data_IF_316007494287
#
_entry.id   IF_316007494287
#
_cell.length_a   1.000
_cell.length_b   1.000
_cell.length_c   1.000
_cell.angle_alpha   90.00
_cell.angle_beta   90.00
_cell.angle_gamma   90.00
#
_symmetry.space_group_name_H-M   'P 1'
#
loop_
_entity.id
_entity.type
_entity.pdbx_description
1 polymer ?
#
# COMPACT_ATOMS: atom_id res chain seq x y z
N UNK A 1 -18.43 11.07 25.20
CA UNK A 1 -17.68 11.71 23.78
C UNK A 1 -16.65 12.85 24.56
N UNK A 2 -15.22 12.97 24.34
CA UNK A 2 -14.93 14.16 24.67
C UNK A 2 -14.48 15.13 23.30
N UNK A 3 -14.80 16.21 23.35
CA UNK A 3 -14.87 17.20 22.90
C UNK A 3 -13.76 17.70 21.64
N UNK A 4 -13.80 18.02 20.18
CA UNK A 4 -12.85 18.69 19.95
C UNK A 4 -11.60 19.72 20.85
N UNK A 5 -10.59 19.23 20.43
CA UNK A 5 -9.50 20.35 21.09
C UNK A 5 -9.30 21.75 20.28
N UNK A 6 -10.14 23.10 21.13
CA UNK A 6 -9.82 24.21 21.02
C UNK A 6 -8.76 25.02 20.71
N UNK A 7 -7.58 25.47 20.15
CA UNK A 7 -6.70 25.79 20.21
C UNK A 7 -7.24 27.56 19.46
N UNK A 8 -6.98 28.57 20.00
CA UNK A 8 -7.36 30.11 19.40
C UNK A 8 -8.78 29.79 18.62
N UNK A 9 -9.73 29.57 18.53
CA UNK A 9 -10.99 29.42 17.73
C UNK A 9 -11.16 28.86 16.33
N UNK A 10 -9.95 28.25 16.20
CA UNK A 10 -9.98 27.24 14.49
C UNK A 10 -10.26 26.16 15.62
N UNK A 11 -11.43 25.58 14.45
CA UNK A 11 -11.82 23.47 15.07
C UNK A 11 -10.39 22.96 13.57
N UNK A 12 -9.65 22.20 14.91
CA UNK A 12 -9.21 21.62 14.36
C UNK A 12 -9.28 19.99 13.83
N UNK A 13 -9.82 19.38 12.75
CA UNK A 13 -10.39 18.73 12.45
C UNK A 13 -9.89 17.20 13.05
N UNK A 14 -10.52 16.25 13.58
CA UNK A 14 -10.15 15.22 14.18
C UNK A 14 -9.29 14.46 13.77
N UNK A 15 -8.98 14.43 12.34
CA UNK A 15 -8.25 13.39 11.98
C UNK A 15 -6.59 13.98 11.77
N UNK A 16 -6.57 15.36 12.20
CA UNK A 16 -5.66 16.48 11.99
C UNK A 16 -4.05 15.76 13.14
N UNK A 17 -4.19 15.66 14.09
CA UNK A 17 -3.66 15.05 14.98
C UNK A 17 -3.08 13.39 15.03
N UNK A 18 -3.81 13.00 14.57
CA UNK A 18 -3.74 11.79 13.69
C UNK A 18 -2.65 11.17 12.73
N UNK A 19 -2.84 12.39 11.51
CA UNK A 19 -2.03 12.17 10.26
C UNK A 19 -0.69 12.95 10.37
N UNK A 20 -0.60 14.30 11.52
CA UNK A 20 0.91 14.35 12.17
C UNK A 20 1.75 13.63 12.75
N UNK A 21 1.02 12.98 13.58
CA UNK A 21 2.11 11.74 14.11
C UNK A 21 1.91 10.83 13.12
N UNK A 22 0.87 10.18 12.55
CA UNK A 22 1.87 8.92 11.76
C UNK A 22 2.87 9.41 10.60
N UNK A 23 3.16 11.20 10.01
CA UNK A 23 3.40 11.21 9.48
C UNK A 23 4.78 11.42 9.76
N UNK A 24 4.97 11.81 11.16
CA UNK A 24 6.08 12.04 11.48
C UNK A 24 7.04 10.93 12.59
N UNK A 25 6.15 9.62 12.64
CA UNK A 25 6.49 8.48 13.02
C UNK A 25 7.26 7.55 11.80
N UNK A 26 6.67 7.80 10.39
CA UNK A 26 7.60 7.15 9.09
C UNK A 26 8.66 7.97 9.13
N UNK A 27 8.58 9.75 8.81
CA UNK A 27 9.27 10.62 9.03
C UNK A 27 10.86 9.81 9.84
N UNK A 28 10.56 9.81 11.15
CA UNK A 28 11.34 9.16 12.19
C UNK A 28 12.02 8.30 11.98
N UNK A 29 11.73 6.87 10.92
CA UNK A 29 11.72 5.65 10.31
C UNK A 29 13.36 5.43 9.91
N UNK A 30 13.72 6.47 9.33
CA UNK A 30 15.21 6.75 8.75
C UNK A 30 16.08 7.22 10.01
N UNK A 31 16.09 7.62 10.61
CA UNK A 31 16.71 8.12 12.14
C UNK A 31 16.84 7.02 12.73
N UNK A 32 15.86 5.98 12.86
CA UNK A 32 15.60 4.65 13.75
C UNK A 32 16.41 3.76 12.67
N UNK A 33 16.31 3.45 11.62
CA UNK A 33 17.24 2.73 10.65
C UNK A 33 18.39 3.00 10.94
N UNK A 34 18.64 4.25 10.57
CA UNK A 34 20.40 5.04 11.23
C UNK A 34 20.88 4.38 12.09
N UNK A 35 20.36 4.75 13.32
CA UNK A 35 20.64 3.77 14.64
C UNK A 35 21.32 2.93 14.64
N UNK A 36 20.63 2.07 13.69
CA UNK A 36 20.27 0.23 14.37
C UNK A 36 21.67 -0.17 13.05
N UNK A 37 21.85 0.48 11.84
CA UNK A 37 23.08 0.41 11.07
C UNK A 37 24.38 0.68 11.52
N UNK A 38 24.62 2.33 12.16
CA UNK A 38 26.01 2.61 13.04
C UNK A 38 25.75 1.79 14.12
N UNK A 39 24.89 1.06 14.84
CA UNK A 39 25.25 0.00 15.91
C UNK A 39 25.44 -1.05 15.03
N UNK A 40 25.42 -1.40 13.90
CA UNK A 40 26.30 -2.15 13.28
C UNK A 40 25.79 -3.17 13.08
N UNK A 41 24.13 -3.37 13.12
CA UNK A 41 23.17 -4.28 12.32
C UNK A 41 23.48 -4.72 10.83
N UNK A 42 23.29 -5.88 10.70
CA UNK A 42 23.31 -6.26 8.78
C UNK A 42 22.13 -5.53 8.44
N UNK A 43 21.83 -4.97 7.31
CA UNK A 43 20.70 -4.62 6.57
C UNK A 43 18.91 -5.56 6.92
N UNK A 44 19.60 -7.13 5.89
CA UNK A 44 18.32 -8.13 6.29
C UNK A 44 18.25 -8.15 7.51
N UNK A 45 18.95 -8.30 8.68
CA UNK A 45 18.52 -8.56 10.02
C UNK A 45 17.81 -7.18 10.37
N UNK A 46 18.19 -6.32 10.11
CA UNK A 46 17.86 -4.89 10.38
C UNK A 46 16.15 -4.77 10.18
N UNK A 47 15.94 -5.38 8.60
CA UNK A 47 14.49 -5.53 8.19
C UNK A 47 13.47 -6.30 8.57
N UNK A 48 14.50 -7.90 9.01
CA UNK A 48 13.80 -8.49 9.84
C UNK A 48 13.27 -8.13 10.90
N UNK A 49 13.77 -7.76 11.97
CA UNK A 49 13.06 -7.85 13.85
C UNK A 49 12.35 -6.38 13.43
N UNK A 50 12.46 -5.47 12.24
CA UNK A 50 11.21 -4.10 12.03
C UNK A 50 9.83 -5.13 11.70
N UNK A 51 10.21 -5.85 10.96
CA UNK A 51 8.77 -6.49 10.34
C UNK A 51 8.41 -7.74 11.55
N UNK A 52 9.32 -8.35 12.20
CA UNK A 52 8.58 -8.62 13.18
C UNK A 52 8.32 -8.56 14.25
N UNK A 53 8.46 -7.13 14.87
CA UNK A 53 7.98 -6.59 15.80
C UNK A 53 6.57 -5.90 15.70
N UNK A 54 6.55 -5.20 14.11
CA UNK A 54 5.45 -4.59 13.44
C UNK A 54 4.50 -5.89 13.67
N UNK A 55 5.03 -7.11 12.84
CA UNK A 55 3.69 -8.15 12.87
C UNK A 55 3.39 -8.69 14.25
N UNK A 56 4.34 -8.84 15.37
CA UNK A 56 3.65 -8.95 16.45
C UNK A 56 2.91 -7.98 16.83
N UNK A 57 2.80 -6.81 16.73
CA UNK A 57 2.37 -5.77 17.30
C UNK A 57 0.49 -5.92 16.45
N UNK A 58 0.35 -5.98 15.38
CA UNK A 58 -0.57 -6.12 14.49
C UNK A 58 -1.36 -7.15 14.70
N UNK A 59 -0.39 -8.76 15.29
CA UNK A 59 -1.51 -9.48 15.31
C UNK A 59 -1.86 -9.44 16.76
N UNK A 60 -1.39 -8.56 17.61
CA UNK A 60 -2.10 -8.26 19.16
C UNK A 60 -3.13 -7.92 19.03
N UNK A 61 -2.96 -6.33 18.29
CA UNK A 61 -4.10 -5.39 17.52
C UNK A 61 -5.19 -6.51 16.71
N UNK A 62 -5.20 -7.13 15.97
CA UNK A 62 -6.08 -8.55 15.48
C UNK A 62 -6.81 -9.16 16.50
N UNK A 63 -5.72 -9.84 17.44
CA UNK A 63 -6.54 -10.20 18.86
C UNK A 63 -7.17 -9.36 20.04
N UNK A 64 -7.08 -8.36 19.86
CA UNK A 64 -7.91 -7.93 20.72
C UNK A 64 -8.89 -6.80 20.02
N UNK A 65 -8.95 -6.77 19.24
CA UNK A 65 -9.91 -6.31 18.31
C UNK A 65 -11.05 -7.33 17.99
N UNK A 66 -10.80 -8.76 18.00
CA UNK A 66 -11.20 -10.35 17.01
C UNK A 66 -11.53 -9.91 15.99
N UNK A 67 -10.23 -9.36 15.04
CA UNK A 67 -10.21 -9.44 14.06
C UNK A 67 -9.08 -10.09 13.17
N UNK A 68 -9.63 -11.13 12.05
CA UNK A 68 -9.13 -12.04 11.29
C UNK A 68 -8.21 -11.67 9.98
N UNK A 69 -6.63 -12.35 10.06
CA UNK A 69 -6.06 -11.65 9.09
C UNK A 69 -6.49 -12.80 7.37
N UNK A 70 -7.68 -13.82 7.45
CA UNK A 70 -8.10 -14.00 6.98
C UNK A 70 -6.92 -15.37 6.81
N UNK A 71 -7.88 -16.95 6.10
CA UNK A 71 -7.37 -17.85 6.10
C UNK A 71 -7.33 -18.55 4.59
N UNK A 72 -7.89 -17.55 3.67
CA UNK A 72 -7.85 -17.64 2.35
C UNK A 72 -6.26 -17.74 1.69
N UNK A 73 -5.80 -19.17 0.73
CA UNK A 73 -4.84 -18.92 0.55
C UNK A 73 -4.09 -17.75 -0.45
N UNK A 74 -4.95 -17.64 -1.61
CA UNK A 74 -4.40 -16.84 -2.54
C UNK A 74 -4.07 -14.92 -1.74
N UNK A 75 -4.85 -14.98 -0.91
CA UNK A 75 -4.63 -13.71 0.18
C UNK A 75 -3.31 -13.66 0.56
N UNK A 76 -3.06 -15.27 1.02
CA UNK A 76 -1.23 -15.32 1.44
C UNK A 76 -0.21 -15.12 0.18
N UNK A 77 -1.00 -15.67 -0.40
CA UNK A 77 -0.03 -15.70 -1.79
C UNK A 77 0.49 -14.43 -2.41
N UNK A 78 -0.89 -13.35 -2.79
CA UNK A 78 -0.67 -12.16 -2.81
C UNK A 78 -0.02 -11.26 -1.96
N UNK A 79 -0.23 -11.75 -0.53
CA UNK A 79 0.72 -10.81 0.47
C UNK A 79 1.81 -11.52 0.91
N UNK A 80 2.50 -12.33 0.21
CA UNK A 80 3.80 -12.93 -0.18
C UNK A 80 4.81 -11.64 -1.41
N UNK A 81 3.93 -11.67 -2.62
CA UNK A 81 4.22 -10.58 -3.19
C UNK A 81 4.89 -9.05 -2.92
N UNK A 82 3.09 -8.68 -2.07
CA UNK A 82 3.37 -7.38 -1.54
C UNK A 82 4.34 -6.92 -0.60
N UNK A 83 4.71 -7.81 0.45
CA UNK A 83 5.48 -8.06 1.58
C UNK A 83 6.93 -8.34 0.60
N UNK A 84 7.19 -8.86 -0.14
CA UNK A 84 8.57 -8.53 -1.18
C UNK A 84 8.33 -7.63 -1.60
N UNK A 85 7.49 -6.60 -2.09
CA UNK A 85 7.67 -5.17 -2.93
C UNK A 85 7.57 -4.45 -1.77
N UNK A 86 7.03 -4.38 -0.69
CA UNK A 86 6.74 -3.24 0.21
C UNK A 86 7.27 -2.78 1.59
N UNK A 87 8.43 -4.17 1.52
CA UNK A 87 8.93 -4.70 3.09
C UNK A 87 10.08 -5.23 3.00
N UNK A 88 10.20 -6.60 2.37
CA UNK A 88 11.48 -7.30 3.02
C UNK A 88 12.13 -6.71 1.54
N UNK A 89 12.13 -6.37 0.42
CA UNK A 89 13.15 -5.55 -0.82
C UNK A 89 13.34 -4.49 -0.25
N UNK A 90 12.53 -3.49 -0.26
CA UNK A 90 12.65 -2.24 -0.02
C UNK A 90 12.99 -1.66 1.88
N UNK A 91 12.78 -2.23 2.52
CA UNK A 91 13.49 -2.27 4.05
C UNK A 91 14.97 -2.19 3.94
N UNK A 92 15.10 -3.49 3.26
CA UNK A 92 16.71 -3.99 3.01
C UNK A 92 17.84 -3.30 2.51
N UNK A 93 16.94 -2.37 1.34
CA UNK A 93 17.59 -1.78 0.32
C UNK A 93 17.61 -0.40 1.23
N UNK A 94 16.74 0.31 2.02
CA UNK A 94 17.27 1.38 3.08
C UNK A 94 17.68 0.96 3.98
N UNK A 95 17.96 0.00 4.60
CA UNK A 95 18.93 0.17 5.83
C UNK A 95 20.37 0.03 4.94
N UNK A 96 20.47 -0.83 3.78
CA UNK A 96 21.71 -0.69 3.05
C UNK A 96 21.89 0.67 2.51
N UNK A 97 21.21 1.32 1.99
CA UNK A 97 21.05 2.35 1.62
C UNK A 97 22.20 3.32 2.75
N UNK A 98 21.46 3.36 3.86
CA UNK A 98 21.90 4.30 4.91
C UNK A 98 23.35 3.82 5.96
N UNK A 99 23.86 2.26 5.22
CA UNK A 99 25.68 2.71 5.63
C UNK A 99 26.39 3.19 4.82
N UNK A 100 26.04 3.47 3.78
CA UNK A 100 26.53 4.61 2.50
C UNK A 100 25.91 6.11 2.52
N UNK A 101 24.82 6.34 2.97
CA UNK A 101 24.20 7.42 3.04
C UNK A 101 23.65 8.09 4.38
N UNK A 102 23.12 9.16 4.23
CA UNK A 102 22.90 10.08 5.84
C UNK A 102 21.45 9.31 5.49
N UNK A 103 20.14 9.48 6.79
CA UNK A 103 19.21 9.47 6.88
C UNK A 103 18.28 10.58 6.48
N UNK A 104 18.92 11.71 6.48
CA UNK A 104 18.04 12.49 5.57
C UNK A 104 17.80 12.61 4.30
N UNK A 105 18.90 12.10 3.59
CA UNK A 105 19.50 11.85 1.90
C UNK A 105 18.31 10.32 1.91
N UNK A 106 18.03 9.32 2.59
CA UNK A 106 17.57 8.17 2.15
C UNK A 106 15.83 8.30 2.40
N UNK A 107 15.62 9.96 3.29
CA UNK A 107 14.14 9.96 4.09
C UNK A 107 13.57 11.21 2.66
N UNK A 108 14.56 11.60 1.86
CA UNK A 108 14.50 12.65 0.35
C UNK A 108 14.09 11.88 -0.81
N UNK A 109 15.26 10.79 -0.62
CA UNK A 109 14.77 9.89 -1.77
C UNK A 109 13.58 9.52 -1.50
N UNK A 110 12.85 8.82 -0.63
CA UNK A 110 11.67 8.37 -0.35
C UNK A 110 10.38 9.26 -0.70
N UNK A 111 10.53 10.81 -0.70
CA UNK A 111 9.90 11.60 -1.86
C UNK A 111 9.37 11.27 -2.91
N UNK A 112 9.85 10.35 -3.85
CA UNK A 112 10.04 10.23 -5.04
C UNK A 112 9.14 8.92 -5.22
N UNK A 113 8.63 8.95 -4.46
CA UNK A 113 7.53 7.49 -4.50
C UNK A 113 6.02 7.52 -5.03
N UNK A 114 5.05 8.87 -5.02
CA UNK A 114 4.64 9.22 -5.84
C UNK A 114 4.98 9.27 -7.21
N UNK A 115 6.01 9.82 -7.23
CA UNK A 115 6.29 9.96 -9.09
C UNK A 115 6.44 8.63 -9.37
N UNK A 116 7.14 7.61 -8.79
CA UNK A 116 7.52 6.06 -9.31
C UNK A 116 6.32 5.24 -9.11
N UNK A 117 5.22 5.85 -8.14
CA UNK A 117 3.82 5.38 -8.29
C UNK A 117 3.00 5.17 -9.55
N UNK A 118 3.16 7.06 -10.27
CA UNK A 118 2.66 7.49 -10.95
C UNK A 118 3.10 7.12 -12.56
N UNK A 119 4.61 6.47 -12.64
CA UNK A 119 5.13 5.98 -13.35
C UNK A 119 4.45 4.64 -14.09
N UNK A 120 4.40 3.70 -12.59
CA UNK A 120 3.85 2.42 -12.86
C UNK A 120 2.84 2.33 -13.21
N UNK A 121 1.72 3.44 -12.47
CA UNK A 121 0.18 3.28 -13.06
C UNK A 121 -0.05 3.80 -14.29
N UNK A 122 0.85 4.55 -15.07
CA UNK A 122 1.20 5.06 -16.69
C UNK A 122 0.55 4.07 -17.10
N UNK A 123 2.00 2.88 -17.10
CA UNK A 123 2.66 1.82 -17.48
C UNK A 123 1.64 0.41 -18.03
N UNK A 124 0.67 0.47 -16.50
CA UNK A 124 0.09 -0.81 -16.23
C UNK A 124 -1.40 -0.43 -16.20
N UNK A 125 -1.85 0.42 -16.30
CA UNK A 125 -3.44 0.97 -16.01
C UNK A 125 -3.52 1.82 -17.53
N UNK A 126 -4.63 1.06 -18.07
CA UNK A 126 -5.05 1.63 -19.73
C UNK A 126 -5.19 2.83 -19.84
N UNK A 127 -6.43 3.44 -18.96
CA UNK A 127 -7.30 4.36 -18.29
C UNK A 127 -6.14 5.88 -18.10
N UNK A 128 -5.05 5.39 -17.18
CA UNK A 128 -4.22 6.44 -17.16
C UNK A 128 -3.12 7.04 -18.06
N UNK A 129 -3.84 8.27 -18.25
CA UNK A 129 -2.47 8.69 -19.59
C UNK A 129 -1.35 9.65 -19.10
N UNK A 130 -0.29 9.48 -19.62
CA UNK A 130 0.40 10.46 -19.56
C UNK A 130 0.33 11.64 -20.09
N UNK A 131 -0.23 12.92 -19.17
CA UNK A 131 -0.26 13.86 -19.37
C UNK A 131 1.00 14.66 -19.42
N UNK A 132 1.08 15.35 -20.58
CA UNK A 132 2.93 16.71 -20.62
C UNK A 132 2.80 17.20 -19.29
N UNK A 133 2.16 17.51 -18.55
CA UNK A 133 2.26 18.07 -16.81
C UNK A 133 2.72 16.88 -16.08
N UNK A 134 2.25 15.38 -16.36
CA UNK A 134 2.44 14.92 -15.58
C UNK A 134 4.14 14.11 -15.78
N UNK A 135 4.13 14.31 -17.03
CA UNK A 135 5.53 14.35 -17.22
C UNK A 135 6.86 15.35 -17.13
N UNK A 136 6.84 16.36 -17.45
CA UNK A 136 6.97 17.70 -16.68
C UNK A 136 7.31 17.11 -14.86
N UNK A 137 6.28 16.96 -14.20
CA UNK A 137 6.47 16.74 -12.62
C UNK A 137 7.38 15.64 -13.02
N UNK A 138 7.54 13.98 -13.48
CA UNK A 138 8.28 13.18 -13.48
C UNK A 138 9.93 14.08 -13.85
N UNK A 139 10.14 14.50 -14.54
CA UNK A 139 10.92 15.12 -15.00
C UNK A 139 11.69 15.95 -14.25
N UNK A 140 10.99 16.75 -13.61
CA UNK A 140 11.52 17.88 -12.24
C UNK A 140 12.02 17.09 -11.19
N UNK A 141 10.89 16.03 -10.69
CA UNK A 141 10.98 14.99 -9.78
C UNK A 141 13.06 14.04 -9.93
N UNK A 142 12.84 13.88 -11.10
CA UNK A 142 14.19 13.29 -11.36
C UNK A 142 15.43 14.05 -11.37
N UNK A 143 15.23 14.92 -12.14
CA UNK A 143 16.20 16.50 -11.59
C UNK A 143 16.21 16.66 -10.57
N UNK A 144 15.87 16.55 -9.44
CA UNK A 144 15.73 16.78 -7.97
C UNK A 144 16.73 15.71 -7.63
N UNK A 145 15.92 14.18 -8.08
CA UNK A 145 16.93 12.91 -7.45
C UNK A 145 18.85 13.39 -7.27
N UNK A 146 18.64 13.89 -9.11
CA UNK A 146 20.36 14.42 -9.53
C UNK A 146 20.93 15.29 -8.97
N UNK A 147 20.17 16.33 -8.17
CA UNK A 147 20.75 17.37 -7.37
C UNK A 147 21.16 16.57 -6.13
N UNK A 148 19.95 15.99 -5.63
CA UNK A 148 20.16 15.53 -4.20
C UNK A 148 21.48 15.14 -3.88
N UNK A 149 21.41 13.93 -5.07
CA UNK A 149 23.36 13.06 -5.78
C UNK A 149 24.34 14.28 -5.70
N UNK A 150 23.95 14.90 -6.49
CA UNK A 150 25.36 16.28 -6.36
C UNK A 150 26.29 15.27 -7.73
N UNK A 151 25.77 14.95 -8.89
CA UNK A 151 25.98 13.52 -9.94
C UNK A 151 27.45 14.65 -10.08
N UNK A 152 27.30 15.91 -10.40
CA UNK A 152 28.54 17.07 -11.40
C UNK A 152 29.50 16.85 -10.37
N UNK A 153 29.86 16.59 -9.15
CA UNK A 153 31.04 16.60 -8.20
C UNK A 153 32.08 15.08 -8.33
N UNK A 154 31.08 14.32 -9.03
CA UNK A 154 31.35 12.82 -8.94
C UNK A 154 31.59 12.36 -7.34
N UNK A 155 30.94 11.37 -7.38
CA UNK A 155 30.43 10.19 -6.24
C UNK A 155 31.26 9.39 -5.79
N UNK A 156 31.94 8.90 -4.88
CA UNK A 156 32.68 8.38 -4.24
C UNK A 156 31.39 6.61 -4.54
N UNK A 157 32.02 5.25 -4.86
CA UNK A 157 31.75 3.96 -5.18
C UNK A 157 30.58 3.84 -3.85
N UNK A 158 30.87 4.15 -2.80
CA UNK A 158 29.63 3.82 -1.82
C UNK A 158 28.61 4.44 -1.73
N UNK A 159 28.80 5.90 -1.71
CA UNK A 159 27.73 6.69 -1.78
C UNK A 159 26.58 6.64 -2.61
N UNK A 160 27.15 6.41 -3.99
CA UNK A 160 26.38 5.98 -5.26
C UNK A 160 25.66 4.44 -5.08
N UNK A 161 25.71 3.39 -4.01
CA UNK A 161 25.67 2.33 -4.72
C UNK A 161 24.47 2.55 -3.75
N UNK A 162 24.81 3.40 -2.24
CA UNK A 162 23.46 3.41 -0.79
C UNK A 162 22.17 4.68 -1.73
N UNK A 163 22.69 5.40 -2.44
CA UNK A 163 21.84 6.08 -3.04
C UNK A 163 20.53 5.59 -4.37
N UNK A 164 21.76 4.66 -4.94
CA UNK A 164 20.71 3.75 -5.87
C UNK A 164 19.79 2.61 -5.37
N UNK A 165 20.33 2.27 -4.36
CA UNK A 165 19.48 1.28 -3.09
C UNK A 165 18.10 2.38 -2.66
N UNK A 166 18.15 3.06 -2.23
CA UNK A 166 17.49 4.25 -1.93
C UNK A 166 16.69 4.39 -2.78
N UNK A 167 16.55 4.92 -3.87
CA UNK A 167 16.18 4.99 -5.36
C UNK A 167 15.38 3.69 -6.15
N UNK A 168 15.73 2.64 -5.42
CA UNK A 168 15.32 1.28 -5.90
C UNK A 168 14.50 0.70 -4.83
N UNK A 169 14.59 1.45 -3.77
CA UNK A 169 13.49 0.88 -2.78
C UNK A 169 12.41 1.55 -3.36
N UNK A 170 12.10 3.16 -3.28
CA UNK A 170 10.95 3.84 -3.99
C UNK A 170 11.04 3.59 -5.27
N UNK A 171 11.55 2.90 -5.99
CA UNK A 171 10.53 2.09 -7.04
C UNK A 171 9.76 1.30 -6.87
N UNK A 172 9.99 -0.12 -5.69
CA UNK A 172 9.83 -0.95 -5.41
C UNK A 172 8.21 -0.86 -4.76
N UNK A 173 8.55 0.17 -4.05
CA UNK A 173 7.09 1.01 -3.57
C UNK A 173 6.03 1.17 -3.95
N UNK A 174 6.30 1.83 -5.27
CA UNK A 174 5.08 2.49 -6.21
C UNK A 174 4.84 1.02 -6.94
N UNK A 175 5.63 -0.05 -7.87
CA UNK A 175 5.30 -1.09 -8.10
C UNK A 175 4.34 -2.01 -6.86
N UNK A 176 4.64 -2.06 -5.65
CA UNK A 176 3.86 -2.68 -4.64
C UNK A 176 2.57 -2.20 -4.13
N UNK A 177 2.22 -0.82 -4.19
CA UNK A 177 1.37 -0.17 -4.10
C UNK A 177 0.50 -0.51 -5.56
N UNK A 178 0.74 -0.24 -6.92
CA UNK A 178 -0.28 -1.18 -7.84
C UNK A 178 -0.78 -2.49 -7.73
N UNK A 179 0.28 -3.34 -7.34
CA UNK A 179 -0.05 -4.56 -6.79
C UNK A 179 -1.14 -4.77 -6.09
N UNK A 180 -1.01 -4.47 -4.51
CA UNK A 180 -1.92 -3.95 -4.11
C UNK A 180 -3.26 -3.67 -3.96
N UNK A 181 -3.31 -2.56 -5.33
CA UNK A 181 -4.48 -2.22 -4.92
C UNK A 181 -5.24 -2.84 -6.05
N UNK A 182 -4.79 -3.80 -6.91
CA UNK A 182 -5.11 -4.04 -7.99
C UNK A 182 -5.61 -6.04 -7.68
N UNK A 183 -4.89 -6.77 -6.34
CA UNK A 183 -4.71 -7.78 -5.86
C UNK A 183 -5.29 -8.05 -4.55
N UNK A 184 -4.60 -7.35 -3.79
CA UNK A 184 -4.92 -7.83 -2.38
C UNK A 184 -6.13 -6.66 -1.83
N UNK A 185 -6.33 -5.49 -2.38
CA UNK A 185 -7.39 -4.49 -1.91
C UNK A 185 -8.69 -4.81 -1.95
N UNK A 186 -9.14 -5.38 -2.84
CA UNK A 186 -10.44 -6.29 -2.64
C UNK A 186 -11.06 -7.90 -2.16
N UNK A 187 -9.83 -8.31 -1.57
CA UNK A 187 -10.01 -9.27 -0.79
C UNK A 187 -10.37 -8.88 0.24
N UNK A 188 -11.86 -10.35 1.11
CA UNK A 188 -12.12 -10.30 2.31
C UNK A 188 -11.86 -10.02 3.66
N UNK A 189 -10.62 -10.10 4.11
CA UNK A 189 -9.93 -9.51 4.95
C UNK A 189 -10.45 -7.87 5.49
N UNK A 190 -9.85 -7.70 6.75
CA UNK A 190 -9.96 -5.95 7.21
C UNK A 190 -8.58 -5.84 6.25
N UNK A 191 -8.93 -4.17 6.45
CA UNK A 191 -7.34 -3.84 6.48
C UNK A 191 -6.05 -3.95 7.11
N UNK A 192 -6.65 -4.15 8.74
CA UNK A 192 -5.49 -4.55 9.82
C UNK A 192 -5.75 -5.85 9.28
N UNK A 193 -6.16 -7.10 9.39
CA UNK A 193 -6.27 -8.33 8.97
C UNK A 193 -5.02 -8.25 7.61
N UNK A 194 -5.04 -8.16 6.51
CA UNK A 194 -4.14 -7.47 5.03
C UNK A 194 -3.12 -6.67 5.68
N UNK A 195 -2.65 -6.11 6.64
CA UNK A 195 -1.95 -5.62 6.89
C UNK A 195 -0.71 -6.37 7.74
N UNK A 196 -1.60 -7.25 8.42
CA UNK A 196 -1.00 -8.73 9.70
C UNK A 196 -0.56 -9.66 8.29
N UNK A 197 -1.14 -9.83 7.57
CA UNK A 197 -0.57 -10.84 6.11
C UNK A 197 0.83 -10.52 5.66
N UNK A 198 0.17 -8.76 5.11
CA UNK A 198 1.68 -8.30 4.70
C UNK A 198 2.85 -9.02 5.54
N UNK A 199 3.10 -8.00 6.62
CA UNK A 199 3.91 -8.03 7.60
C UNK A 199 4.42 -9.28 8.31
N UNK A 200 3.43 -10.52 8.09
CA UNK A 200 3.68 -11.92 8.96
C UNK A 200 4.45 -12.49 7.18
N UNK A 201 4.03 -12.41 6.35
CA UNK A 201 4.89 -12.78 4.85
C UNK A 201 5.91 -12.20 4.60
N UNK A 202 6.45 -10.78 5.22
CA UNK A 202 7.36 -10.10 5.06
C UNK A 202 8.44 -10.99 6.19
N UNK A 203 8.21 -10.66 7.53
CA UNK A 203 8.86 -11.77 8.12
C UNK A 203 9.29 -12.78 8.15
N UNK A 204 8.46 -13.80 6.98
CA UNK A 204 8.66 -15.16 6.71
C UNK A 204 10.06 -15.19 6.23
N UNK A 205 9.99 -14.35 4.73
CA UNK A 205 10.45 -14.20 3.82
C UNK A 205 12.08 -13.70 4.57
N UNK A 206 12.07 -12.68 4.92
CA UNK A 206 13.17 -11.99 5.60
C UNK A 206 14.06 -12.80 6.94
N UNK A 207 13.08 -14.10 7.51
CA UNK A 207 13.31 -15.17 8.30
C UNK A 207 14.86 -16.27 7.22
N UNK A 208 14.40 -16.34 6.08
CA UNK A 208 15.24 -17.29 4.85
C UNK A 208 16.49 -16.07 4.86
N UNK A 209 16.08 -14.99 3.87
CA UNK A 209 16.81 -14.13 3.36
C UNK A 209 17.73 -13.74 4.31
N UNK A 210 18.11 -13.03 5.81
CA UNK A 210 18.66 -12.90 6.67
C UNK A 210 19.87 -13.71 7.18
N UNK A 211 19.84 -14.62 7.47
CA UNK A 211 21.06 -15.80 7.28
C UNK A 211 21.65 -16.06 6.20
N UNK A 212 21.26 -16.21 5.02
CA UNK A 212 21.95 -16.09 3.97
C UNK A 212 22.80 -14.50 3.33
N UNK A 213 22.60 -13.59 4.24
CA UNK A 213 23.76 -13.01 4.14
C UNK A 213 24.91 -13.01 4.85
N UNK A 214 24.89 -14.14 5.39
CA UNK A 214 26.22 -14.67 5.91
C UNK A 214 26.92 -13.96 7.37
N UNK A 215 26.08 -12.51 7.24
CA UNK A 215 26.31 -12.11 8.59
C UNK A 215 25.37 -12.61 9.81
N UNK A 216 25.74 -13.21 10.66
CA UNK A 216 25.22 -13.09 12.18
C UNK A 216 25.11 -11.63 12.82
N UNK A 217 23.73 -11.44 12.96
CA UNK A 217 23.56 -10.00 14.25
C UNK A 217 23.99 -10.46 15.31
N UNK A 218 25.35 -9.16 15.65
CA UNK A 218 25.90 -9.13 16.72
C UNK A 218 24.49 -7.87 17.75
N UNK A 219 24.97 -8.31 19.24
CA UNK A 219 24.09 -6.87 19.85
C UNK A 219 24.60 -5.92 18.99
N UNK A 220 23.35 -5.32 19.38
CA UNK A 220 24.18 -3.29 18.78
C UNK A 220 23.70 -2.26 19.73
N UNK A 221 24.20 -2.83 20.85
CA UNK A 221 23.73 -1.84 22.26
C UNK A 221 22.50 -1.94 21.87
N UNK A 222 22.00 -1.00 23.12
CA UNK A 222 20.62 -0.60 23.99
C UNK A 222 20.03 0.29 23.23
N UNK A 223 20.81 0.92 22.70
CA UNK A 223 19.96 2.58 21.80
C UNK A 223 19.60 1.87 20.73
N UNK A 224 20.17 1.05 19.73
CA UNK A 224 19.87 0.32 18.70
C UNK A 224 19.10 -0.32 18.90
N UNK A 225 18.56 -1.45 19.91
CA UNK A 225 17.97 -1.77 19.62
C UNK A 225 16.31 -1.47 20.65
N UNK A 226 16.71 -0.49 21.09
CA UNK A 226 15.36 0.51 21.74
C UNK A 226 15.20 1.15 20.38
N UNK A 227 15.92 1.85 19.04
CA UNK A 227 15.11 2.01 18.08
C UNK A 227 14.62 1.14 17.52
N UNK A 228 15.35 0.22 17.06
CA UNK A 228 14.89 -1.08 15.77
C UNK A 228 13.07 -1.58 16.70
N UNK A 229 13.25 -1.78 17.97
CA UNK A 229 11.70 -2.03 18.54
C UNK A 229 11.05 -0.89 18.58
N UNK A 230 11.19 0.42 18.80
CA UNK A 230 10.28 1.52 18.10
C UNK A 230 9.72 2.05 16.82
N UNK A 231 10.75 1.26 15.82
CA UNK A 231 10.83 1.20 13.91
C UNK A 231 9.77 0.10 13.28
N UNK A 232 9.89 -1.07 14.35
CA UNK A 232 8.72 -1.69 14.06
C UNK A 232 7.25 -1.89 14.81
N UNK A 233 7.38 -1.64 16.10
CA UNK A 233 6.28 -1.40 17.21
C UNK A 233 5.58 -0.37 17.13
N UNK A 234 6.16 0.92 16.75
CA UNK A 234 5.74 2.11 16.27
C UNK A 234 5.96 2.52 15.28
N UNK A 235 6.50 2.52 14.02
CA UNK A 235 6.46 2.28 13.13
C UNK A 235 6.31 1.76 11.87
N UNK A 236 5.84 0.82 12.30
CA UNK A 236 4.91 -0.18 11.49
C UNK A 236 3.67 -0.80 12.03
N UNK A 237 3.94 -1.19 13.09
CA UNK A 237 2.91 -1.47 13.71
C UNK A 237 1.55 -0.67 13.87
N UNK A 238 2.14 0.31 14.91
CA UNK A 238 1.02 1.44 15.15
C UNK A 238 0.83 2.46 14.39
N UNK A 239 1.58 2.87 13.59
CA UNK A 239 1.36 3.90 12.12
C UNK A 239 0.48 3.29 11.38
N UNK A 240 0.44 2.36 11.13
CA UNK A 240 -0.59 1.14 9.63
C UNK A 240 -1.78 1.48 10.53
N UNK A 241 -2.14 1.14 11.90
CA UNK A 241 -3.50 1.49 12.52
C UNK A 241 -4.12 2.95 12.08
N UNK A 242 -3.17 3.60 12.92
CA UNK A 242 -3.16 5.60 12.94
C UNK A 242 -3.50 5.94 11.27
N UNK A 243 -2.92 5.17 10.04
CA UNK A 243 -3.20 5.54 8.89
C UNK A 243 -4.45 5.14 8.74
N UNK A 244 -4.69 3.95 8.80
CA UNK A 244 -6.34 3.35 8.75
C UNK A 244 -7.14 4.61 9.43
N UNK A 245 -6.98 4.77 10.50
CA UNK A 245 -8.35 5.39 11.10
C UNK A 245 -7.84 6.94 10.66
N UNK A 246 -6.80 7.54 10.02
CA UNK A 246 -7.00 8.59 9.11
C UNK A 246 -7.59 8.24 7.86
N UNK A 247 -7.97 7.22 7.10
CA UNK A 247 -8.59 6.74 6.15
C UNK A 247 -9.69 7.04 6.15
N UNK A 248 -10.27 6.38 7.43
CA UNK A 248 -11.68 6.14 7.45
C UNK A 248 -12.50 7.82 8.28
N UNK A 249 -11.56 8.96 8.44
CA UNK A 249 -12.24 9.53 8.91
C UNK A 249 -12.00 10.90 8.37
N UNK A 250 -10.96 11.18 7.26
CA UNK A 250 -10.84 12.32 6.73
C UNK A 250 -10.47 11.42 4.90
N UNK A 251 -10.65 9.88 5.03
CA UNK A 251 -10.63 9.79 2.95
C UNK A 251 -8.98 9.31 2.93
N UNK A 252 -9.50 8.44 1.92
CA UNK A 252 -8.10 7.96 1.01
C UNK A 252 -7.24 8.93 0.99
N UNK A 253 -7.82 10.00 -0.14
CA UNK A 253 -7.27 10.89 -0.47
C UNK A 253 -5.84 11.81 0.75
N UNK A 254 -6.71 12.64 1.23
CA UNK A 254 -5.76 12.97 2.99
C UNK A 254 -5.00 12.31 3.07
N UNK A 255 -4.92 10.67 3.32
CA UNK A 255 -4.50 9.93 4.29
C UNK A 255 -3.02 9.87 3.29
N UNK A 256 -3.08 9.65 1.90
CA UNK A 256 -2.08 9.68 1.03
C UNK A 256 -0.96 10.74 0.93
N UNK A 257 -1.10 11.87 1.15
CA UNK A 257 -0.69 13.04 1.75
C UNK A 257 0.40 12.86 2.96
N UNK A 258 0.44 11.82 3.79
CA UNK A 258 0.90 11.75 4.63
C UNK A 258 2.56 11.28 4.27
N UNK A 259 2.73 11.03 2.94
CA UNK A 259 4.00 10.81 2.95
C UNK A 259 4.38 12.04 1.96
N UNK A 260 3.65 13.35 2.00
CA UNK A 260 4.52 14.72 1.70
C UNK A 260 5.22 15.02 2.69
N UNK A 261 4.82 14.54 3.96
CA UNK A 261 5.63 15.67 5.33
C UNK A 261 6.49 14.84 5.67
N UNK A 262 7.23 13.17 5.28
CA UNK A 262 8.07 12.27 5.41
C UNK A 262 9.40 12.66 5.66
N UNK A 263 9.60 13.31 4.34
CA UNK A 263 10.69 14.19 3.71
C UNK A 263 11.54 14.89 4.89
N UNK A 264 10.10 16.17 5.27
CA UNK A 264 10.25 17.28 6.36
C UNK A 264 11.11 16.64 7.61
N UNK A 265 9.84 15.63 8.01
CA UNK A 265 10.14 14.96 9.36
C UNK A 265 11.71 14.15 9.37
N UNK A 266 12.00 13.51 8.26
CA UNK A 266 13.57 12.78 8.48
C UNK A 266 14.51 13.67 8.45
N UNK A 267 14.36 14.72 7.22
CA UNK A 267 15.29 15.98 7.53
C UNK A 267 15.25 16.45 8.99
N UNK A 268 14.42 16.89 9.66
CA UNK A 268 14.23 18.04 10.61
C UNK A 268 14.89 16.69 11.67
N UNK A 269 14.75 15.25 11.71
CA UNK A 269 14.98 14.51 13.14
C UNK A 269 16.50 14.06 12.62
N UNK A 270 16.81 14.00 11.48
CA UNK A 270 18.57 13.72 11.10
C UNK A 270 19.06 14.82 11.36
N UNK A 271 18.66 15.98 11.15
CA UNK A 271 19.62 16.90 11.57
C UNK A 271 19.51 17.25 13.26
N UNK A 272 18.44 17.51 13.94
CA UNK A 272 18.51 17.40 15.84
C UNK A 272 19.02 15.85 16.14
N UNK A 273 18.51 15.18 16.25
CA UNK A 273 18.89 13.78 16.76
C UNK A 273 20.56 12.90 16.41
N UNK A 274 20.67 13.05 15.30
CA UNK A 274 21.79 12.65 14.75
C UNK A 274 23.18 13.89 14.09
N UNK A 275 22.60 14.93 14.50
CA UNK A 275 23.63 16.23 14.08
C UNK A 275 24.17 16.60 12.18
N UNK A 276 23.35 15.69 11.39
CA UNK A 276 23.61 15.48 9.98
C UNK A 276 23.12 16.85 9.71
N UNK A 277 24.17 17.04 8.48
CA UNK A 277 24.32 18.78 7.99
C UNK A 277 23.84 18.45 6.99
N UNK A 278 22.70 19.25 6.90
CA UNK A 278 22.20 19.82 5.63
C UNK A 278 22.97 20.51 4.58
N UNK A 279 23.33 20.01 3.85
CA UNK A 279 23.85 20.74 2.05
C UNK A 279 23.14 21.51 1.56
N UNK A 280 23.11 23.05 0.61
CA UNK A 280 22.19 23.65 -0.08
C UNK A 280 21.74 22.34 -0.99
N UNK A 281 22.46 21.56 -1.38
CA UNK A 281 22.01 20.63 -2.27
C UNK A 281 20.61 19.31 -2.14
N UNK A 282 20.83 19.44 -0.69
CA UNK A 282 19.61 18.32 0.09
C UNK A 282 18.62 19.50 0.00
N UNK A 283 18.71 20.95 0.11
CA UNK A 283 16.93 21.65 0.43
C UNK A 283 16.76 21.62 -1.11
N UNK A 284 17.58 22.13 -2.08
CA UNK A 284 17.30 22.63 -3.40
C UNK A 284 16.93 20.87 -4.23
N UNK A 285 17.36 20.04 -4.16
CA UNK A 285 16.76 18.66 -3.89
C UNK A 285 15.66 18.01 -3.90
N UNK A 286 15.69 18.08 -2.43
CA UNK A 286 14.35 17.62 -1.90
C UNK A 286 12.93 18.69 -2.24
N UNK A 287 13.03 20.06 -2.59
CA UNK A 287 12.33 21.21 -3.00
C UNK A 287 11.61 20.86 -4.32
N UNK A 288 13.02 20.50 -5.33
CA UNK A 288 12.89 19.98 -6.74
C UNK A 288 11.71 18.61 -6.53
N UNK A 289 12.12 17.35 -5.86
CA UNK A 289 10.85 16.44 -6.08
C UNK A 289 9.64 16.51 -5.44
N UNK A 290 9.43 17.45 -4.23
CA UNK A 290 8.52 18.00 -3.81
C UNK A 290 7.70 18.49 -4.92
N UNK A 291 8.60 19.52 -5.76
CA UNK A 291 7.69 20.37 -6.56
C UNK A 291 6.93 19.50 -8.30
N UNK A 292 8.14 18.32 -8.32
CA UNK A 292 7.47 17.74 -9.29
C UNK A 292 6.58 16.64 -8.80
N UNK A 293 6.74 16.17 -7.69
CA UNK A 293 5.22 15.72 -6.78
C UNK A 293 3.75 16.11 -6.97
N UNK A 294 4.33 17.65 -6.55
CA UNK A 294 2.95 18.53 -6.28
C UNK A 294 2.69 18.95 -7.99
N UNK A 295 3.38 18.86 -9.20
CA UNK A 295 3.33 19.28 -10.42
C UNK A 295 2.55 17.56 -10.56
N UNK A 296 2.64 16.58 -10.67
CA UNK A 296 2.26 15.20 -11.15
C UNK A 296 0.57 15.41 -10.42
N UNK A 297 0.76 15.69 -9.06
CA UNK A 297 -0.83 15.12 -8.34
C UNK A 297 -1.89 16.40 -8.28
N UNK A 298 -0.94 17.58 -9.11
CA UNK A 298 -2.13 18.63 -8.83
C UNK A 298 -3.63 18.49 -9.31
N UNK A 299 -3.78 17.79 -10.09
CA UNK A 299 -5.59 17.54 -10.67
C UNK A 299 -6.21 19.72 -10.72
N UNK A 300 -5.48 19.54 -12.46
CA UNK A 300 -6.46 21.00 -13.00
C UNK A 300 -8.01 20.65 -12.40
N UNK A 301 -8.36 21.77 -11.55
CA UNK A 301 -10.14 21.82 -11.34
C UNK A 301 -10.15 22.51 -12.78
N UNK A 302 -10.59 21.48 -13.41
CA UNK A 302 -11.16 21.14 -14.54
C UNK A 302 -12.90 21.54 -14.70
N UNK A 303 -12.96 22.76 -15.03
CA UNK A 303 -14.62 22.70 -15.23
C UNK A 303 -15.30 22.32 -15.39
N UNK A 304 -16.45 22.38 -14.59
CA UNK A 304 -17.81 21.50 -15.08
C UNK A 304 -18.05 22.21 -16.59
N UNK A 305 -17.76 21.06 -17.54
CA UNK A 305 -18.44 21.26 -18.89
C UNK A 305 -19.96 20.92 -18.60
N UNK A 306 -20.48 22.03 -18.41
CA UNK A 306 -22.03 21.44 -18.34
C UNK A 306 -22.68 21.20 -20.06
N UNK A 307 -22.41 19.86 -19.86
CA UNK A 307 -23.28 19.50 -20.80
C UNK A 307 -24.36 18.97 -19.98
N UNK A 308 -25.85 19.41 -20.25
CA UNK A 308 -26.57 18.64 -19.99
C UNK A 308 -26.86 17.72 -20.31
N UNK A 309 -27.15 16.53 -19.38
CA UNK A 309 -27.46 15.17 -19.94
C UNK A 309 -28.97 15.21 -20.50
N UNK A 310 -29.53 15.36 -20.98
CA UNK A 310 -30.93 14.86 -21.82
C UNK A 310 -31.85 14.16 -20.75
N UNK A 311 -32.66 14.60 -20.24
CA UNK A 311 -33.47 13.83 -19.36
C UNK A 311 -33.76 12.21 -19.82
N UNK A 312 -33.66 11.17 -19.88
CA UNK A 312 -34.59 10.37 -20.34
C UNK A 312 -33.48 8.58 -20.75
N UNK A 313 -32.67 8.20 -19.86
CA UNK A 313 -31.95 7.17 -20.10
C UNK A 313 -31.88 6.72 -18.59
N UNK A 314 -31.58 5.23 -18.46
CA UNK A 314 -31.12 4.66 -17.29
C UNK A 314 -29.67 4.58 -16.64
N UNK A 315 -30.00 5.04 -15.09
CA UNK A 315 -28.87 5.53 -14.40
C UNK A 315 -28.06 4.54 -14.21
N UNK A 316 -26.76 4.32 -14.97
CA UNK A 316 -25.61 3.84 -15.45
C UNK A 316 -24.72 4.10 -13.63
N UNK A 317 -24.20 3.63 -13.12
CA UNK A 317 -23.49 3.53 -11.98
C UNK A 317 -22.46 4.51 -12.75
N UNK A 318 -21.96 5.70 -12.54
CA UNK A 318 -20.73 6.03 -12.76
C UNK A 318 -19.89 5.41 -11.60
N UNK A 319 -18.57 5.26 -12.45
CA UNK A 319 -17.27 4.31 -11.38
C UNK A 319 -16.52 5.85 -11.49
N UNK A 320 -16.22 6.22 -10.00
CA UNK A 320 -14.90 7.40 -9.95
C UNK A 320 -14.26 6.49 -8.74
N UNK A 321 -13.36 6.32 -9.69
CA UNK A 321 -12.03 5.27 -9.20
C UNK A 321 -10.30 5.98 -9.27
N UNK A 322 -10.16 7.03 -8.01
CA UNK A 322 -8.57 7.50 -8.06
C UNK A 322 -8.31 6.89 -6.36
N UNK A 323 -7.33 5.53 -6.00
CA UNK A 323 -7.14 5.61 -4.64
C UNK A 323 -5.71 6.27 -4.04
N UNK A 324 -6.24 6.70 -3.07
CA UNK A 324 -4.92 6.28 -2.30
C UNK A 324 -5.48 5.10 -1.02
N UNK A 325 -4.55 4.78 -0.96
CA UNK A 325 -4.28 3.33 0.14
C UNK A 325 -5.46 3.04 0.75
N UNK A 326 -5.81 1.75 0.26
CA UNK A 326 -7.41 1.08 0.86
C UNK A 326 -8.37 1.65 1.10
N UNK A 327 -9.41 0.86 0.68
CA UNK A 327 -10.90 0.61 0.27
C UNK A 327 -10.83 -0.80 1.16
N UNK A 328 -12.01 -0.66 2.22
CA UNK A 328 -12.64 -1.74 2.30
C UNK A 328 -14.45 -1.16 3.01
N UNK A 329 -15.31 -1.00 1.77
CA UNK A 329 -16.38 -0.70 2.31
C UNK A 329 -17.43 -1.76 2.71
N UNK A 330 -18.38 -1.84 3.38
CA UNK A 330 -18.89 -3.21 3.89
C UNK A 330 -18.86 -3.34 5.25
N UNK A 331 -19.98 -3.04 5.78
CA UNK A 331 -21.53 -3.33 5.78
C UNK A 331 -22.44 -2.02 6.53
N UNK A 332 -23.62 -1.72 5.99
CA UNK A 332 -24.56 -0.83 6.60
C UNK A 332 -25.46 -2.23 6.97
N UNK A 333 -25.71 -2.84 7.89
CA UNK A 333 -26.93 -3.02 8.53
C UNK A 333 -28.02 -1.77 9.29
N UNK A 334 -29.14 -2.63 8.91
CA UNK A 334 -30.36 -1.48 8.85
C UNK A 334 -30.80 -2.03 10.56
N UNK A 335 -30.93 -1.15 11.09
CA UNK A 335 -31.70 -1.10 12.63
C UNK A 335 -32.67 -0.61 12.23
N UNK A 336 -33.80 -1.16 11.51
CA UNK A 336 -34.91 -1.35 12.35
C UNK A 336 -35.55 -1.46 13.63
N UNK A 337 -36.47 -0.32 14.11
CA UNK A 337 -36.94 -0.30 15.30
C UNK A 337 -38.39 -1.17 15.14
N UNK A 338 -38.43 -2.06 16.56
CA UNK A 338 -39.75 -1.68 16.91
C UNK A 338 -39.40 -1.96 18.69
N UNK A 339 -40.28 -0.98 19.06
CA UNK A 339 -41.78 -0.42 19.55
C UNK A 339 -41.51 -2.24 20.70
N UNK A 340 -41.99 -1.24 22.03
CA UNK A 340 -43.25 -1.98 22.87
C UNK A 340 -42.95 -3.42 23.46
N UNK A 341 -42.45 -3.89 24.82
CA UNK A 341 -42.78 -4.66 25.92
C UNK A 341 -44.52 -4.27 26.02
N UNK A 342 -44.92 -5.67 25.90
CA UNK A 342 -46.30 -6.41 26.07
C UNK A 342 -46.45 -7.88 26.33
N UNK A 343 -46.16 -8.43 27.32
CA UNK A 343 -46.29 -9.84 27.78
C UNK A 343 -47.85 -9.84 28.36
N UNK A 344 -48.56 -10.45 28.37
CA UNK A 344 -49.14 -11.85 28.28
C UNK A 344 -49.67 -12.80 27.98
N UNK A 345 -49.20 -14.43 28.30
CA UNK A 345 -49.72 -15.49 28.56
C UNK A 345 -51.02 -16.36 27.70
N UNK A 346 -50.69 -17.09 27.49
CA UNK A 346 -51.71 -18.35 27.13
C UNK A 346 -50.75 -19.84 26.83
N UNK A 347 -51.48 -20.87 27.60
CA UNK A 347 -51.40 -22.07 27.45
C UNK A 347 -51.82 -22.98 26.20
N UNK A 348 -51.27 -24.29 26.41
CA UNK A 348 -51.85 -25.39 25.73
C UNK A 348 -51.95 -25.53 24.06
N UNK A 349 -51.47 -26.84 22.99
CA UNK A 349 -51.32 -27.88 23.55
C UNK A 349 -51.63 -28.98 22.26
N UNK A 350 -50.65 -30.18 22.90
CA UNK A 350 -50.59 -31.58 21.80
C UNK A 350 -51.18 -31.27 20.76
N UNK A 351 -50.67 -32.57 19.73
CA UNK A 351 -51.37 -33.29 18.79
C UNK A 351 -50.29 -33.46 17.55
N UNK A 352 -49.71 -34.38 17.30
CA UNK A 352 -49.82 -35.55 16.06
C UNK A 352 -50.32 -35.22 14.94
N UNK A 353 -49.71 -35.07 13.64
CA UNK A 353 -50.20 -36.11 12.75
C UNK A 353 -49.44 -35.75 11.14
N UNK A 354 -48.68 -37.39 11.17
CA UNK A 354 -47.96 -37.47 9.61
C UNK A 354 -49.09 -38.44 8.44
N UNK A 355 -49.04 -38.97 7.33
CA UNK A 355 -48.74 -38.53 6.44
C UNK A 355 -49.51 -38.21 5.01
N UNK A 356 -48.95 -37.49 4.26
CA UNK A 356 -49.39 -38.16 2.50
C UNK A 356 -48.44 -38.42 1.22
N UNK A 357 -48.42 -39.38 1.19
CA UNK A 357 -47.66 -39.77 -0.02
C UNK A 357 -48.16 -39.15 -1.21
N UNK A 358 -47.19 -39.24 -2.23
CA UNK A 358 -47.25 -38.88 -3.81
C UNK A 358 -46.10 -39.14 -4.81
N UNK A 359 -46.04 -40.58 -5.03
CA UNK A 359 -45.28 -41.06 -6.12
C UNK A 359 -46.20 -40.75 -7.40
N UNK A 360 -45.04 -39.93 -8.56
CA UNK A 360 -45.29 -40.23 -9.92
C UNK A 360 -43.63 -40.31 -10.34
N UNK A 361 -43.43 -41.55 -10.78
CA UNK A 361 -42.45 -42.14 -11.72
C UNK A 361 -42.33 -41.28 -12.99
N UNK A 362 -41.39 -40.59 -13.60
CA UNK A 362 -41.11 -41.22 -15.09
C UNK A 362 -39.25 -40.97 -15.47
N UNK A 363 -39.34 -42.01 -15.63
CA UNK A 363 -37.33 -42.09 -15.95
C UNK A 363 -37.42 -41.76 -17.68
N UNK A 364 -36.09 -41.54 -18.27
CA UNK A 364 -35.55 -40.57 -19.27
C UNK A 364 -35.57 -41.43 -20.28
N UNK A 365 -34.85 -40.92 -21.76
CA UNK A 365 -33.94 -41.57 -22.61
C UNK A 365 -33.00 -40.57 -22.92
N UNK A 366 -31.82 -41.75 -23.29
CA UNK A 366 -30.40 -41.76 -23.28
C UNK A 366 -30.32 -42.18 -24.93
N UNK A 367 -28.86 -41.59 -25.85
CA UNK A 367 -28.64 -40.99 -26.61
C UNK A 367 -28.70 -41.68 -28.18
N UNK A 368 -28.46 -41.11 -29.17
CA UNK A 368 -27.92 -41.92 -30.55
C UNK A 368 -26.93 -40.84 -31.35
N UNK A 369 -26.19 -41.97 -31.95
CA UNK A 369 -23.94 -41.68 -32.29
C UNK A 369 -24.47 -41.61 -33.62
N UNK A 370 -23.72 -41.18 -34.10
CA UNK A 370 -22.76 -41.66 -35.48
C UNK A 370 -23.29 -42.01 -36.66
N UNK A 371 -22.69 -41.15 -37.80
CA UNK A 371 -22.82 -41.94 -39.59
C UNK A 371 -22.79 -41.62 -40.55
N UNK A 372 -22.33 -40.21 -41.46
CA UNK A 372 -21.32 -40.87 -42.47
C UNK A 372 -22.44 -41.19 -43.58
N UNK A 373 -21.86 -41.11 -44.91
CA UNK A 373 -20.78 -40.18 -45.73
C UNK A 373 -21.26 -39.54 -47.46
N UNK A 374 -20.13 -39.03 -47.83
CA UNK A 374 -20.33 -39.03 -49.37
C UNK A 374 -20.79 -38.62 -50.17
N UNK A 375 -20.81 -37.55 -51.64
CA UNK A 375 -19.55 -38.06 -52.19
C UNK A 375 -19.63 -36.38 -53.22
N UNK A 376 -18.80 -35.86 -53.73
CA UNK A 376 -18.42 -35.33 -55.31
C UNK A 376 -17.36 -34.08 -55.15
N UNK A 377 -15.97 -34.72 -55.67
CA UNK A 377 -15.54 -33.43 -56.75
C UNK A 377 -15.26 -34.25 -57.97
N UNK A 378 -14.92 -33.30 -59.35
CA UNK A 378 -13.93 -32.59 -59.49
C UNK A 378 -13.98 -31.50 -59.90
N UNK A 379 -13.51 -30.44 -60.65
CA UNK A 379 -11.83 -30.56 -61.30
C UNK A 379 -10.83 -29.35 -61.18
N UNK A 380 -9.78 -29.25 -61.40
CA UNK A 380 -8.74 -28.53 -61.43
C UNK A 380 -8.21 -28.12 -63.49
N UNK A 381 -7.66 -26.56 -63.93
CA UNK A 381 -6.59 -27.08 -64.08
C UNK A 381 -5.57 -25.99 -63.93
N UNK A 382 -4.51 -26.11 -63.84
CA UNK A 382 -3.18 -25.05 -63.58
C UNK A 382 -2.74 -24.39 -64.94
N UNK A 383 -2.37 -23.46 -65.02
CA UNK A 383 -1.36 -22.47 -65.50
C UNK A 383 -1.16 -20.96 -65.82
N UNK A 384 -0.37 -20.75 -65.69
CA UNK A 384 0.02 -19.46 -66.05
C UNK A 384 1.48 -18.56 -65.24
N UNK A 385 2.27 -18.62 -66.04
CA UNK A 385 3.82 -17.89 -65.61
C UNK A 385 4.00 -16.40 -66.06
N UNK A 386 4.85 -15.88 -65.82
CA UNK A 386 5.44 -14.32 -66.61
C UNK A 386 5.84 -13.09 -65.56
N UNK A 387 7.14 -12.70 -65.20
CA UNK A 387 6.95 -11.33 -64.94
C UNK A 387 8.53 -11.07 -63.87
#
# INVERSE_FOLDING_TARGET
MPHPATIAGVRIPRWVPGFLLVSMIWGASFTFIKLAVDGGLPPPWLAFVRCLTGALTLALVCLVRRESPGRDPVTWLHGLVVALLLNTVPFTLVAFGETHVSSVFAGLCNAVTPLATMAFAVALVPAERLTGRRAAGLGVGLGGVLVLLGVWRGLPGGTLAGALACVASTVLYGAGFAYTRRFLAHRSASATGLSTVQMVCATAELAVLAPLSGEAPRWPGPIAAGALLALGALGTGIAYILNLTVIRTAGATVASTVTYLTPVWSTLLGALLLGESLAARHLAGGALILAGVLLVQWRATGRRNGKRVPAGCPRAVASDAEPAILVADGDRMDEGRPDDEAEPDHRRGEGRQEPLVRRTHREPPRPAEAGGAVRHLPDVPAEGRGG
#
